data_IF_841284716692
#
_entry.id   IF_841284716692
#
_cell.length_a   1.000
_cell.length_b   1.000
_cell.length_c   1.000
_cell.angle_alpha   90.00
_cell.angle_beta   90.00
_cell.angle_gamma   90.00
#
_symmetry.space_group_name_H-M   'P 1'
#
loop_
_entity.id
_entity.type
_entity.pdbx_description
1 polymer ?
#
# COMPACT_ATOMS: atom_id res chain seq x y z
N UNK A 1 -9.42 -6.87 -7.36
CA UNK A 1 -10.33 -6.19 -8.35
C UNK A 1 -11.68 -6.50 -8.11
N UNK A 2 -12.61 -5.69 -7.27
CA UNK A 2 -14.00 -6.13 -7.34
C UNK A 2 -14.84 -5.60 -7.63
N UNK A 3 -16.01 -5.95 -8.45
CA UNK A 3 -16.75 -5.24 -9.01
C UNK A 3 -18.74 -6.49 -8.66
N UNK A 4 -19.85 -6.31 -8.50
CA UNK A 4 -21.33 -6.87 -8.24
C UNK A 4 -21.15 -7.24 -10.25
N UNK A 5 -20.94 -6.85 -11.01
CA UNK A 5 -20.87 -7.08 -12.76
C UNK A 5 -19.62 -7.85 -13.24
N UNK A 6 -19.37 -8.26 -14.38
CA UNK A 6 -18.51 -8.38 -15.47
C UNK A 6 -17.29 -7.56 -15.32
N UNK A 7 -16.28 -8.23 -14.73
CA UNK A 7 -14.68 -7.58 -15.01
C UNK A 7 -13.66 -7.77 -16.14
N UNK A 8 -13.37 -7.18 -16.97
CA UNK A 8 -12.30 -6.96 -17.72
C UNK A 8 -11.15 -6.47 -17.34
N UNK A 9 -9.98 -7.33 -17.71
CA UNK A 9 -8.66 -7.01 -16.72
C UNK A 9 -7.53 -6.81 -18.11
N UNK A 10 -6.60 -5.94 -18.36
CA UNK A 10 -5.09 -6.35 -19.08
C UNK A 10 -4.40 -5.31 -18.54
N UNK A 11 -3.34 -5.78 -19.36
CA UNK A 11 -2.21 -5.50 -18.50
C UNK A 11 -1.11 -5.12 -19.48
N UNK A 12 -0.45 -4.30 -19.67
CA UNK A 12 0.98 -3.86 -20.61
C UNK A 12 2.20 -3.57 -20.10
N UNK A 13 3.42 -3.30 -20.92
CA UNK A 13 4.31 -2.92 -20.12
C UNK A 13 5.26 -2.71 -21.35
N UNK A 14 5.73 -1.87 -21.30
CA UNK A 14 7.22 -1.31 -22.43
C UNK A 14 7.86 -0.20 -21.35
N UNK A 15 9.39 0.70 -22.08
CA UNK A 15 10.45 1.14 -21.37
C UNK A 15 9.77 1.58 -19.92
N UNK A 16 8.82 2.72 -20.25
CA UNK A 16 8.68 4.08 -19.41
C UNK A 16 7.30 3.55 -18.84
N UNK A 17 6.51 2.80 -19.55
CA UNK A 17 5.12 2.47 -18.57
C UNK A 17 5.02 1.58 -18.34
N UNK A 18 4.33 1.10 -17.42
CA UNK A 18 3.32 -0.20 -16.94
C UNK A 18 1.72 0.49 -16.88
N UNK A 19 0.86 -0.50 -17.07
CA UNK A 19 -0.65 -0.06 -17.73
C UNK A 19 -1.26 -1.33 -16.90
N UNK A 20 -2.08 -1.09 -16.06
CA UNK A 20 -3.19 -2.54 -16.02
C UNK A 20 -4.41 -1.28 -16.14
N UNK A 21 -5.43 -1.76 -17.35
CA UNK A 21 -6.39 -1.48 -17.29
C UNK A 21 -7.78 -2.29 -16.82
N UNK A 22 -8.77 -1.54 -16.40
CA UNK A 22 -9.65 -2.72 -15.53
C UNK A 22 -11.38 -1.40 -16.51
N UNK A 23 -11.96 -2.59 -16.25
CA UNK A 23 -13.11 -2.03 -17.21
C UNK A 23 -14.27 -2.91 -16.64
N UNK A 24 -15.10 -2.02 -16.18
CA UNK A 24 -16.56 -2.38 -15.39
C UNK A 24 -18.03 -1.68 -15.94
N UNK A 25 -19.16 -2.28 -15.44
CA UNK A 25 -20.45 -1.57 -16.22
C UNK A 25 -21.07 -1.76 -14.56
N UNK A 26 -21.32 -0.24 -14.16
CA UNK A 26 -21.80 -0.13 -12.75
C UNK A 26 -23.56 0.88 -12.81
N UNK A 27 -23.95 0.23 -11.75
CA UNK A 27 -25.14 0.52 -12.13
C UNK A 27 -25.04 1.79 -10.76
N UNK A 28 -26.04 2.91 -10.50
CA UNK A 28 -26.13 3.77 -9.58
C UNK A 28 -25.69 3.13 -8.30
N UNK A 29 -24.93 3.30 -7.47
CA UNK A 29 -25.01 2.85 -6.23
C UNK A 29 -23.53 1.80 -5.83
N UNK A 30 -23.37 0.75 -7.11
CA UNK A 30 -22.53 -0.39 -6.95
C UNK A 30 -21.13 0.43 -7.08
N UNK A 31 -20.01 -0.23 -6.92
CA UNK A 31 -18.96 0.18 -6.86
C UNK A 31 -18.18 -0.66 -7.52
N UNK A 32 -17.29 -0.18 -8.04
CA UNK A 32 -15.50 -1.26 -8.36
C UNK A 32 -14.45 -0.56 -7.26
N UNK A 33 -14.06 -1.64 -6.76
CA UNK A 33 -12.80 -1.40 -5.92
C UNK A 33 -11.47 -1.91 -6.24
N UNK A 34 -10.56 -1.61 -6.50
CA UNK A 34 -9.05 -1.51 -6.99
C UNK A 34 -8.38 -1.91 -6.25
N UNK A 35 -7.62 -3.47 -5.40
CA UNK A 35 -6.94 -2.78 -4.29
C UNK A 35 -5.66 -3.16 -4.96
N UNK A 36 -4.22 -2.42 -5.20
CA UNK A 36 -3.28 -2.43 -5.77
C UNK A 36 -1.88 -2.53 -4.86
N UNK A 37 -1.21 -3.36 -4.49
CA UNK A 37 0.08 -3.93 -3.70
C UNK A 37 0.97 -3.80 -4.62
N UNK A 38 2.16 -3.02 -4.27
CA UNK A 38 3.11 -2.47 -4.61
C UNK A 38 4.47 -2.53 -4.23
N UNK A 39 5.44 -3.55 -4.23
CA UNK A 39 6.87 -3.58 -3.15
C UNK A 39 7.93 -2.90 -3.80
N UNK A 40 8.81 -2.29 -3.55
CA UNK A 40 9.78 -1.41 -4.10
C UNK A 40 11.22 -2.09 -3.65
N UNK A 41 12.29 -2.06 -4.50
CA UNK A 41 13.33 -2.42 -3.58
C UNK A 41 14.59 -1.51 -4.11
N UNK A 42 15.78 -1.22 -3.33
CA UNK A 42 16.79 -0.73 -3.74
C UNK A 42 17.82 -1.06 -2.63
N UNK A 43 19.33 -1.16 -3.33
CA UNK A 43 20.61 -1.19 -2.20
C UNK A 43 22.10 -1.11 -3.18
N UNK A 44 22.40 -0.46 -2.53
CA UNK A 44 23.84 0.04 -3.10
C UNK A 44 24.77 -1.10 -3.33
N UNK A 45 24.27 -2.23 -2.58
CA UNK A 45 25.26 -3.00 -2.27
C UNK A 45 25.10 -4.98 -2.78
N UNK A 46 23.27 -4.83 -2.68
CA UNK A 46 22.58 -6.47 -3.57
C UNK A 46 22.79 -6.06 -5.28
N UNK A 47 23.06 -7.52 -5.89
CA UNK A 47 23.07 -7.05 -7.03
C UNK A 47 21.60 -7.54 -7.80
N UNK A 48 21.61 -7.48 -8.87
CA UNK A 48 20.23 -7.01 -9.52
C UNK A 48 18.70 -7.94 -9.56
N UNK A 49 19.86 -9.15 -9.31
CA UNK A 49 18.48 -10.89 -9.42
C UNK A 49 18.32 -10.56 -8.00
N UNK A 50 19.08 -10.36 -6.69
CA UNK A 50 18.86 -10.40 -5.14
C UNK A 50 17.78 -9.02 -5.09
N UNK A 51 17.69 -8.18 -6.05
CA UNK A 51 16.65 -7.13 -5.58
C UNK A 51 15.57 -7.43 -5.83
N UNK A 52 15.27 -8.02 -7.40
CA UNK A 52 14.12 -8.91 -7.61
C UNK A 52 13.19 -9.79 -7.19
N UNK A 53 14.62 -10.87 -6.16
CA UNK A 53 14.07 -12.29 -5.65
C UNK A 53 13.31 -11.10 -4.11
N UNK A 54 13.86 -9.75 -3.52
CA UNK A 54 13.74 -9.38 -2.60
C UNK A 54 12.11 -8.64 -2.81
N UNK A 55 11.99 -7.85 -3.77
CA UNK A 55 10.40 -7.15 -4.03
C UNK A 55 9.12 -8.28 -4.80
N UNK A 56 9.49 -9.52 -5.20
CA UNK A 56 9.27 -10.62 -5.79
C UNK A 56 8.23 -11.06 -4.13
N UNK A 57 9.72 -12.03 -3.08
CA UNK A 57 9.21 -11.89 -1.64
C UNK A 57 8.50 -11.23 -1.72
N UNK A 58 8.87 -9.97 -0.99
CA UNK A 58 8.06 -8.80 -0.55
C UNK A 58 6.28 -8.68 -1.03
N UNK A 59 6.15 -8.77 -2.28
CA UNK A 59 4.67 -9.02 -3.07
C UNK A 59 3.95 -10.40 -2.78
N UNK A 60 4.91 -11.63 -2.53
CA UNK A 60 4.39 -12.47 -2.64
C UNK A 60 3.68 -13.00 -0.61
N UNK A 61 4.60 -12.01 0.14
CA UNK A 61 4.44 -12.06 1.59
C UNK A 61 2.76 -10.98 1.58
N UNK A 62 2.61 -9.70 1.05
CA UNK A 62 2.25 -9.08 1.32
C UNK A 62 0.24 -9.25 0.57
N UNK A 63 0.50 -10.28 -0.57
CA UNK A 63 -0.94 -10.92 -1.22
C UNK A 63 -0.94 -11.64 -0.30
N UNK A 64 -0.04 -12.69 0.08
CA UNK A 64 -0.78 -13.69 1.52
C UNK A 64 -1.41 -13.36 2.51
N UNK A 65 -0.63 -11.72 3.64
CA UNK A 65 -1.82 -11.37 4.11
C UNK A 65 -3.16 -10.52 3.73
N UNK A 66 -3.00 -10.02 2.58
CA UNK A 66 -4.14 -8.99 2.19
C UNK A 66 -4.19 -8.33 2.57
N UNK A 67 -5.23 -6.86 2.51
CA UNK A 67 -5.12 -5.98 3.04
C UNK A 67 -5.26 -5.56 4.10
N UNK A 68 -6.18 -6.11 4.81
CA UNK A 68 -6.18 -6.07 6.60
C UNK A 68 -4.99 -6.45 7.19
N UNK A 69 -4.03 -7.79 6.58
CA UNK A 69 -2.79 -7.74 7.21
C UNK A 69 -1.95 -6.85 7.28
N UNK A 70 -1.84 -6.14 6.48
CA UNK A 70 -0.63 -5.02 5.99
C UNK A 70 -1.58 -3.66 6.54
N UNK A 71 -2.25 -3.75 7.19
CA UNK A 71 -3.24 -2.36 7.96
C UNK A 71 -3.09 -2.99 9.16
N UNK A 72 -2.74 -4.21 9.63
CA UNK A 72 -2.67 -4.59 10.96
C UNK A 72 -1.37 -4.46 11.22
N UNK A 73 -0.32 -4.78 10.32
CA UNK A 73 1.04 -4.44 10.64
C UNK A 73 2.09 -3.56 10.82
N UNK A 74 1.20 -2.48 9.84
CA UNK A 74 1.35 -1.17 10.11
C UNK A 74 0.96 -0.44 10.78
N UNK A 75 -0.06 -0.71 11.50
CA UNK A 75 -0.82 -0.12 13.14
C UNK A 75 0.25 -0.73 14.29
N UNK A 76 0.34 -1.70 14.22
CA UNK A 76 0.99 -2.53 15.18
C UNK A 76 2.72 -1.87 15.48
N UNK A 77 3.06 -1.37 13.97
CA UNK A 77 4.74 -0.84 13.88
C UNK A 77 4.22 0.88 14.58
N UNK A 78 3.24 1.54 13.98
CA UNK A 78 3.07 2.84 14.70
C UNK A 78 2.46 3.22 16.36
N UNK A 79 1.76 2.62 16.60
CA UNK A 79 1.42 1.94 18.07
C UNK A 79 3.15 2.01 18.73
N UNK A 80 4.39 1.22 18.57
CA UNK A 80 5.30 1.11 19.21
C UNK A 80 6.33 1.49 19.20
N UNK A 81 6.25 2.98 17.62
CA UNK A 81 7.02 3.79 17.12
C UNK A 81 6.20 4.96 18.39
N UNK A 82 4.76 5.46 18.48
CA UNK A 82 4.48 6.28 19.24
C UNK A 82 4.19 5.78 20.55
N UNK A 83 4.32 4.98 21.37
CA UNK A 83 4.40 4.59 22.68
C UNK A 83 6.06 4.94 23.47
N UNK A 84 6.69 5.57 22.18
CA UNK A 84 7.95 5.93 22.45
C UNK A 84 8.74 7.46 22.33
N UNK A 85 7.43 7.77 20.95
CA UNK A 85 7.83 9.19 20.29
C UNK A 85 7.16 9.97 20.31
N UNK A 86 5.83 9.86 20.74
CA UNK A 86 4.82 10.47 21.09
C UNK A 86 5.25 11.90 22.42
N UNK A 87 4.95 13.33 21.73
CA UNK A 87 4.81 14.58 22.52
C UNK A 87 3.29 15.32 22.64
N UNK A 88 3.28 14.87 24.14
CA UNK A 88 1.87 15.44 24.62
C UNK A 88 1.69 16.90 24.65
N UNK A 89 0.77 17.68 23.94
CA UNK A 89 0.47 19.38 24.34
C UNK A 89 -0.58 19.72 25.17
N UNK A 90 -0.77 20.11 26.02
CA UNK A 90 -1.96 20.42 26.49
C UNK A 90 -2.39 21.80 26.30
N UNK A 91 -4.07 21.76 26.26
CA UNK A 91 -4.86 23.06 25.76
C UNK A 91 -4.65 23.86 24.08
N UNK A 92 -4.12 22.89 23.37
CA UNK A 92 -4.15 23.21 22.03
C UNK A 92 -3.85 22.14 21.12
N UNK A 93 -5.24 21.92 20.54
CA UNK A 93 -4.93 20.89 19.59
C UNK A 93 -4.56 20.84 17.93
N UNK A 94 -4.26 21.75 17.54
CA UNK A 94 -3.98 22.66 16.51
C UNK A 94 -2.50 22.36 16.86
N UNK A 95 -1.50 22.62 17.48
CA UNK A 95 -0.06 22.42 18.01
C UNK A 95 0.23 20.85 18.06
N UNK A 96 -0.96 20.11 19.14
CA UNK A 96 -0.71 18.90 19.11
C UNK A 96 -0.80 18.03 18.13
N UNK A 97 -1.28 18.32 17.11
CA UNK A 97 -1.64 18.16 15.42
C UNK A 97 -0.20 18.33 15.18
N UNK A 98 0.52 19.25 14.99
CA UNK A 98 1.53 20.22 14.47
C UNK A 98 2.64 19.12 14.83
N UNK A 99 3.26 18.98 16.09
CA UNK A 99 4.06 18.44 16.81
C UNK A 99 3.75 16.86 16.48
N UNK A 100 2.71 16.35 15.94
CA UNK A 100 3.02 14.91 15.68
C UNK A 100 2.96 14.68 14.22
N UNK A 101 2.97 15.67 13.38
CA UNK A 101 2.96 15.54 11.69
C UNK A 101 4.34 15.80 11.20
N UNK A 102 5.30 16.60 12.40
CA UNK A 102 6.38 17.20 12.25
C UNK A 102 7.48 16.26 11.95
#
# INVERSE_FOLDING_TARGET
>A
VDAPGEISASSESNTDVSRLTVTSVLDPGQRLRVQKTVAHGWSGARSRPAMSDQVEAALAAAAHGGWDGLVAEQREYLDDFWARADVEVHGDEEIQQAVRFA
#
